data_IF_303478572588
#
_entry.id   IF_303478572588
#
_cell.length_a   1.000
_cell.length_b   1.000
_cell.length_c   1.000
_cell.angle_alpha   90.00
_cell.angle_beta   90.00
_cell.angle_gamma   90.00
#
_symmetry.space_group_name_H-M   'P 1'
#
loop_
_entity.id
_entity.type
_entity.pdbx_description
1 polymer ?
#
# COMPACT_ATOMS: atom_id res chain seq x y z
N UNK A 1 24.29 1.55 53.78
CA UNK A 1 23.38 1.40 53.46
C UNK A 1 22.74 1.72 51.73
N UNK A 2 23.38 0.49 51.45
CA UNK A 2 23.84 1.03 49.76
C UNK A 2 23.11 0.31 48.60
N UNK A 3 21.87 -0.10 48.80
CA UNK A 3 21.03 -0.68 47.80
C UNK A 3 20.23 -0.10 46.82
N UNK A 4 19.85 1.00 46.62
CA UNK A 4 18.74 2.31 45.84
C UNK A 4 19.89 2.90 45.15
N UNK A 5 20.59 2.94 44.90
CA UNK A 5 21.27 3.86 43.31
C UNK A 5 21.65 2.58 42.02
N UNK A 6 21.57 1.11 42.21
CA UNK A 6 21.72 0.42 41.30
C UNK A 6 20.83 0.35 40.55
N UNK A 7 19.49 0.61 41.19
CA UNK A 7 18.28 0.12 40.42
C UNK A 7 17.67 1.48 39.42
N UNK A 8 18.05 2.02 39.63
CA UNK A 8 17.62 3.52 38.81
C UNK A 8 17.92 3.62 37.74
N UNK A 9 19.57 3.12 37.20
CA UNK A 9 20.31 4.00 36.24
C UNK A 9 19.86 2.36 35.17
N UNK A 10 19.63 1.06 35.87
CA UNK A 10 18.99 0.08 34.33
C UNK A 10 17.97 0.27 33.64
N UNK A 11 16.82 0.97 34.63
CA UNK A 11 15.72 1.61 33.93
C UNK A 11 15.40 2.64 33.12
N UNK A 12 16.35 3.89 33.11
CA UNK A 12 16.67 4.55 32.13
C UNK A 12 17.73 3.93 30.94
N UNK A 13 18.50 3.38 30.75
CA UNK A 13 18.93 2.53 29.55
C UNK A 13 18.26 1.71 29.14
N UNK A 14 17.42 1.25 29.25
CA UNK A 14 16.57 0.05 28.69
C UNK A 14 15.40 1.44 27.98
N UNK A 15 14.75 2.36 28.18
CA UNK A 15 13.93 3.58 27.77
C UNK A 15 14.88 3.91 26.18
N UNK A 16 16.01 3.84 26.18
CA UNK A 16 17.10 5.17 25.07
C UNK A 16 17.40 3.58 24.41
N UNK A 17 16.57 2.74 23.73
CA UNK A 17 17.31 2.33 22.24
C UNK A 17 16.67 3.32 21.31
N UNK A 18 17.07 4.04 21.00
CA UNK A 18 17.07 5.22 20.60
C UNK A 18 18.08 4.88 18.62
N UNK A 19 16.83 4.15 18.30
CA UNK A 19 17.17 3.83 16.95
C UNK A 19 17.65 5.02 16.37
N UNK A 20 19.12 4.83 15.81
CA UNK A 20 19.63 6.09 15.45
C UNK A 20 18.90 7.12 14.83
N UNK A 21 19.23 8.18 14.61
CA UNK A 21 19.23 9.58 13.75
C UNK A 21 19.62 8.86 12.83
N UNK A 22 19.23 8.54 11.70
CA UNK A 22 20.26 8.29 10.31
C UNK A 22 20.88 9.77 9.67
N UNK A 23 20.59 10.54 9.91
CA UNK A 23 20.76 12.46 9.94
C UNK A 23 20.99 12.87 10.96
N UNK A 24 22.42 13.17 11.26
CA UNK A 24 22.94 14.52 11.34
C UNK A 24 22.68 15.22 10.48
N UNK A 25 22.16 16.62 10.55
CA UNK A 25 22.08 17.81 9.48
C UNK A 25 21.04 17.68 8.39
N UNK A 26 20.27 18.23 7.93
CA UNK A 26 19.10 17.99 7.38
C UNK A 26 19.16 17.89 5.91
N UNK A 27 19.90 18.81 5.56
CA UNK A 27 20.16 19.14 4.10
C UNK A 27 21.62 18.29 3.52
N UNK A 28 22.65 17.24 3.92
CA UNK A 28 23.61 17.09 3.05
C UNK A 28 23.20 15.72 2.42
N UNK A 29 22.95 15.27 1.40
CA UNK A 29 22.90 14.16 0.93
C UNK A 29 23.58 12.90 0.71
N UNK A 30 23.52 11.67 1.54
CA UNK A 30 24.48 10.63 1.68
C UNK A 30 24.75 10.15 0.25
N UNK A 31 26.06 9.16 0.47
CA UNK A 31 26.11 8.71 -0.56
C UNK A 31 25.21 7.71 -1.38
N UNK A 32 24.40 7.21 -0.87
CA UNK A 32 23.28 6.04 -1.18
C UNK A 32 22.54 7.18 -1.71
N UNK A 33 22.11 8.29 -1.39
CA UNK A 33 20.68 9.26 -2.09
C UNK A 33 21.28 10.02 -3.04
N UNK A 34 22.38 10.01 -3.71
CA UNK A 34 22.80 10.45 -4.80
C UNK A 34 22.98 9.81 -5.79
N UNK A 35 22.87 8.55 -5.32
CA UNK A 35 23.33 6.96 -6.22
C UNK A 35 21.72 6.76 -6.14
N UNK A 36 20.51 6.65 -5.78
CA UNK A 36 19.00 6.60 -6.10
C UNK A 36 18.50 7.59 -6.80
N UNK A 37 19.19 8.84 -6.85
CA UNK A 37 18.62 9.74 -7.55
C UNK A 37 19.01 9.24 -9.07
N UNK A 38 20.31 8.91 -9.59
CA UNK A 38 20.44 8.44 -11.24
C UNK A 38 19.42 7.37 -11.45
N UNK A 39 19.15 6.36 -10.87
CA UNK A 39 17.95 5.30 -10.62
C UNK A 39 16.85 5.37 -10.99
N UNK A 40 16.36 6.88 -10.34
CA UNK A 40 15.26 7.63 -10.26
C UNK A 40 14.13 7.27 -11.31
N UNK A 41 15.19 8.15 -12.34
CA UNK A 41 14.85 8.63 -13.63
C UNK A 41 14.06 7.82 -14.66
N UNK A 42 15.36 6.60 -14.72
CA UNK A 42 14.49 5.51 -15.95
C UNK A 42 13.20 5.01 -15.18
N UNK A 43 13.57 4.47 -14.06
CA UNK A 43 12.24 3.61 -13.21
C UNK A 43 10.61 4.40 -13.20
N UNK A 44 11.29 5.58 -12.75
CA UNK A 44 10.10 6.89 -13.74
C UNK A 44 9.48 7.07 -14.72
N UNK A 45 10.54 7.16 -15.51
CA UNK A 45 9.80 6.89 -16.91
C UNK A 45 9.10 5.86 -17.22
N UNK A 46 9.50 4.61 -16.71
CA UNK A 46 9.38 3.16 -17.47
C UNK A 46 7.83 3.74 -16.43
N UNK A 47 7.01 3.92 -15.21
CA UNK A 47 6.43 3.58 -14.43
C UNK A 47 5.21 4.23 -15.46
N UNK A 48 5.63 5.53 -16.64
CA UNK A 48 4.89 6.77 -17.02
C UNK A 48 3.95 5.50 -18.50
N UNK A 49 4.87 4.89 -18.64
CA UNK A 49 3.71 3.46 -19.66
C UNK A 49 2.72 2.99 -19.31
N UNK A 50 2.81 2.90 -17.75
CA UNK A 50 1.84 2.30 -16.73
C UNK A 50 0.60 3.33 -16.49
N UNK A 51 0.94 4.08 -16.11
CA UNK A 51 -0.20 5.48 -15.90
C UNK A 51 -0.72 5.47 -17.36
N UNK A 52 -0.03 6.04 -18.04
CA UNK A 52 -0.53 6.63 -19.41
C UNK A 52 -0.04 4.94 -20.23
N UNK A 53 -1.16 4.48 -20.56
CA UNK A 53 -0.88 3.20 -21.78
C UNK A 53 -1.22 4.18 -23.16
N UNK A 54 -0.39 4.18 -24.65
CA UNK A 54 -0.41 5.12 -25.43
C UNK A 54 -1.59 4.59 -25.49
N UNK A 55 -2.02 5.81 -26.37
CA UNK A 55 -3.47 6.11 -27.45
C UNK A 55 -3.27 5.76 -28.92
N UNK A 56 -2.10 5.67 -29.48
CA UNK A 56 -1.62 5.75 -30.62
C UNK A 56 -1.71 3.98 -31.39
N UNK A 57 -1.50 3.29 -30.46
CA UNK A 57 -1.09 1.85 -30.60
C UNK A 57 -2.27 1.01 -30.10
N UNK A 58 -3.18 0.57 -31.12
CA UNK A 58 -3.92 -0.70 -30.55
C UNK A 58 -3.28 -1.83 -30.28
N UNK A 59 -1.87 -2.18 -30.49
CA UNK A 59 -1.30 -3.16 -30.55
C UNK A 59 -0.98 -3.23 -29.11
N UNK A 60 -1.13 -2.46 -27.84
CA UNK A 60 -0.36 -2.35 -26.85
C UNK A 60 -1.76 -3.39 -25.49
N UNK A 61 -2.67 -3.85 -26.29
CA UNK A 61 -3.12 -4.92 -25.60
C UNK A 61 -2.51 -6.32 -25.94
N UNK A 62 -1.04 -6.63 -26.62
CA UNK A 62 -0.95 -7.76 -26.74
C UNK A 62 0.65 -7.71 -25.88
N UNK A 63 0.82 -8.35 -24.70
CA UNK A 63 2.42 -8.85 -23.78
C UNK A 63 2.82 -7.77 -22.98
N UNK A 64 3.16 -6.54 -24.07
CA UNK A 64 4.17 -5.85 -23.68
C UNK A 64 3.75 -4.86 -22.42
N UNK A 65 2.61 -4.15 -22.59
CA UNK A 65 1.84 -3.71 -21.48
C UNK A 65 2.04 -4.79 -19.87
N UNK A 66 2.10 -5.94 -19.97
CA UNK A 66 2.27 -6.51 -18.59
C UNK A 66 3.90 -6.90 -18.80
N UNK A 67 4.50 -7.16 -19.86
CA UNK A 67 5.87 -7.14 -19.38
C UNK A 67 6.31 -5.47 -19.12
N UNK A 68 6.44 -4.69 -19.52
CA UNK A 68 6.40 -3.07 -18.53
C UNK A 68 5.93 -2.65 -17.55
N UNK A 69 5.26 -3.95 -17.05
CA UNK A 69 4.68 -3.48 -15.17
C UNK A 69 5.96 -4.64 -14.62
N UNK A 70 5.94 -5.79 -14.73
CA UNK A 70 6.86 -6.26 -14.50
C UNK A 70 8.20 -5.92 -14.36
N UNK A 71 8.78 -5.53 -15.33
CA UNK A 71 9.98 -5.13 -15.55
C UNK A 71 10.29 -3.69 -14.15
N UNK A 72 9.02 -2.93 -14.24
CA UNK A 72 8.91 -2.13 -13.53
C UNK A 72 8.65 -2.63 -12.03
N UNK A 73 7.96 -3.39 -11.96
CA UNK A 73 7.75 -3.85 -9.99
C UNK A 73 8.96 -4.38 -9.37
N UNK A 74 9.92 -5.33 -10.71
CA UNK A 74 10.89 -5.85 -10.30
C UNK A 74 12.43 -4.64 -9.79
N UNK A 75 12.39 -3.64 -11.07
CA UNK A 75 13.48 -2.85 -10.73
C UNK A 75 12.96 -1.50 -9.59
N UNK A 76 11.75 -1.51 -9.76
CA UNK A 76 11.32 -1.15 -8.39
C UNK A 76 11.81 -1.97 -6.97
N UNK A 77 11.53 -3.11 -6.66
CA UNK A 77 11.83 -3.89 -5.70
C UNK A 77 12.70 -4.30 -5.36
N UNK A 78 14.30 -4.43 -6.45
CA UNK A 78 15.32 -4.37 -6.51
C UNK A 78 16.05 -3.38 -6.08
N UNK A 79 15.69 -1.99 -6.60
CA UNK A 79 15.99 -0.51 -6.20
C UNK A 79 15.63 -0.06 -4.91
N UNK A 80 14.79 -0.46 -4.14
CA UNK A 80 14.81 -0.61 -2.78
C UNK A 80 14.93 -1.19 -1.65
N UNK A 81 15.46 -2.78 -2.02
CA UNK A 81 16.27 -3.91 -1.15
C UNK A 81 17.65 -3.45 -1.77
N UNK A 82 18.01 -3.09 -2.53
CA UNK A 82 19.76 -2.49 -2.80
C UNK A 82 19.96 -0.67 -1.70
N UNK A 83 18.69 0.58 -1.85
CA UNK A 83 19.02 0.95 -1.35
C UNK A 83 19.12 1.14 0.23
N UNK A 84 17.90 0.28 1.09
CA UNK A 84 17.69 -0.11 2.22
C UNK A 84 18.96 -0.67 2.75
N UNK A 85 19.27 -1.80 2.28
CA UNK A 85 20.46 -2.98 2.60
C UNK A 85 21.87 -2.11 2.96
N UNK A 86 21.78 -0.98 1.51
CA UNK A 86 23.21 -0.17 1.33
C UNK A 86 22.75 0.93 2.70
N UNK A 87 21.81 1.66 3.07
CA UNK A 87 21.76 2.43 4.28
C UNK A 87 21.80 1.66 5.52
N UNK A 88 21.16 0.24 5.52
CA UNK A 88 21.15 -0.54 6.93
C UNK A 88 22.25 -0.51 6.81
N UNK A 89 23.24 -1.39 6.13
CA UNK A 89 24.97 -1.40 6.19
C UNK A 89 25.51 -0.37 6.44
N UNK A 90 25.27 0.66 6.40
CA UNK A 90 26.39 1.63 6.16
C UNK A 90 25.78 2.26 7.59
N UNK A 91 24.77 1.91 8.59
CA UNK A 91 24.49 2.43 9.70
C UNK A 91 24.58 1.07 10.62
N UNK A 92 25.32 0.29 10.36
CA UNK A 92 25.49 -0.80 11.18
C UNK A 92 26.81 -0.86 11.07
N UNK A 93 27.38 -0.29 10.49
CA UNK A 93 29.07 -0.04 10.21
C UNK A 93 29.59 1.16 10.91
N UNK A 94 28.51 2.09 11.11
CA UNK A 94 28.81 3.20 11.83
C UNK A 94 28.55 3.16 13.37
N UNK A 95 27.45 1.89 13.70
CA UNK A 95 27.15 1.38 15.22
C UNK A 95 28.11 0.39 15.39
N UNK A 96 28.37 -0.33 14.74
CA UNK A 96 29.21 -1.94 15.12
C UNK A 96 28.50 -3.09 15.63
N UNK A 97 26.86 -2.73 14.92
CA UNK A 97 26.15 -3.61 15.09
C UNK A 97 25.28 -4.58 14.20
N UNK A 98 25.50 -5.89 14.53
CA UNK A 98 25.20 -7.47 13.29
C UNK A 98 23.52 -7.02 13.09
N UNK A 99 23.93 -7.49 11.62
CA UNK A 99 23.09 -7.22 10.58
C UNK A 99 21.37 -7.64 11.07
N UNK A 100 20.32 -6.81 11.38
CA UNK A 100 19.07 -7.59 11.63
C UNK A 100 18.26 -8.19 10.56
N UNK A 101 17.76 -9.71 10.78
CA UNK A 101 17.47 -11.01 9.60
C UNK A 101 16.42 -9.75 9.04
N UNK A 102 15.82 -9.77 7.61
CA UNK A 102 15.28 -9.78 6.69
C UNK A 102 13.67 -10.98 7.74
N UNK A 103 12.83 -9.51 7.77
CA UNK A 103 11.80 -10.66 8.79
C UNK A 103 11.10 -11.54 7.36
N UNK A 104 10.96 -12.64 7.57
CA UNK A 104 9.60 -13.15 7.25
C UNK A 104 9.04 -13.05 6.85
N UNK A 105 8.14 -12.00 6.91
CA UNK A 105 7.30 -11.56 6.57
C UNK A 105 7.38 -9.98 5.52
N UNK A 106 8.68 -9.89 5.08
CA UNK A 106 9.06 -9.48 3.72
C UNK A 106 8.76 -9.81 2.67
N UNK A 107 9.24 -10.80 2.98
CA UNK A 107 8.89 -12.20 1.56
C UNK A 107 7.61 -13.18 1.80
N UNK A 108 7.09 -12.73 2.45
CA UNK A 108 5.02 -12.93 2.83
C UNK A 108 4.34 -11.75 1.18
N UNK A 109 5.29 -10.69 1.73
CA UNK A 109 4.33 -9.87 1.14
C UNK A 109 5.00 -9.64 -0.75
N UNK A 110 6.04 -9.77 -0.65
CA UNK A 110 7.06 -10.01 -2.31
C UNK A 110 6.63 -11.22 -2.94
N UNK A 111 5.91 -12.50 -2.07
CA UNK A 111 5.22 -12.98 -2.67
C UNK A 111 4.17 -13.03 -3.44
N UNK A 112 3.13 -12.25 -2.78
CA UNK A 112 2.21 -11.56 -2.74
C UNK A 112 2.05 -10.70 -4.39
N UNK A 113 3.09 -9.73 -4.08
CA UNK A 113 3.32 -9.24 -5.84
C UNK A 113 3.49 -10.01 -6.55
N UNK A 114 4.42 -11.00 -5.99
CA UNK A 114 4.63 -12.05 -7.28
C UNK A 114 3.59 -12.52 -7.90
N UNK A 115 2.89 -12.99 -7.23
CA UNK A 115 1.80 -13.97 -7.45
C UNK A 115 0.66 -13.11 -8.36
N UNK A 116 0.27 -11.73 -7.88
CA UNK A 116 -0.40 -10.98 -8.76
C UNK A 116 0.16 -10.91 -9.72
N UNK A 117 1.45 -10.50 -10.28
CA UNK A 117 1.72 -10.57 -11.33
C UNK A 117 2.02 -11.52 -12.33
N UNK A 118 2.23 -12.70 -11.73
CA UNK A 118 1.94 -13.89 -13.04
C UNK A 118 0.06 -13.69 -12.70
N UNK A 119 -0.33 -13.40 -11.99
CA UNK A 119 -1.93 -13.73 -12.59
C UNK A 119 -2.02 -12.82 -14.11
N UNK A 120 -1.28 -11.54 -14.07
CA UNK A 120 -1.33 -10.25 -14.86
C UNK A 120 -0.95 -10.76 -15.89
N UNK A 121 0.16 -11.27 -15.85
CA UNK A 121 0.47 -12.19 -17.31
C UNK A 121 -0.06 -13.76 -17.52
N UNK A 122 -0.60 -14.23 -16.98
CA UNK A 122 -1.34 -15.54 -17.28
C UNK A 122 -3.13 -14.43 -18.00
N UNK A 123 -3.59 -13.44 -17.82
CA UNK A 123 -4.55 -12.86 -18.34
C UNK A 123 -5.68 -13.80 -17.12
N UNK A 124 -5.68 -13.71 -16.26
CA UNK A 124 -6.03 -14.68 -15.42
C UNK A 124 -7.07 -13.50 -14.25
N UNK A 125 -6.58 -12.25 -14.11
CA UNK A 125 -7.14 -10.92 -13.36
C UNK A 125 -8.38 -10.73 -13.76
N UNK A 126 -9.90 -11.75 -14.11
CA UNK A 126 -11.16 -10.86 -14.98
C UNK A 126 -11.87 -10.52 -13.80
N UNK A 127 -11.58 -10.56 -12.54
CA UNK A 127 -12.56 -10.52 -11.48
C UNK A 127 -12.29 -8.77 -11.43
N UNK A 128 -11.36 -8.46 -10.85
CA UNK A 128 -10.56 -6.98 -10.49
C UNK A 128 -10.22 -6.16 -12.18
N UNK A 129 -10.10 -7.09 -12.92
CA UNK A 129 -9.72 -6.08 -14.49
C UNK A 129 -7.91 -5.69 -13.69
N UNK A 130 -7.34 -5.51 -14.92
CA UNK A 130 -5.78 -4.77 -14.79
C UNK A 130 -5.94 -3.95 -13.77
N UNK A 131 -6.86 -2.85 -13.89
CA UNK A 131 -6.46 -1.39 -13.15
C UNK A 131 -6.38 -1.55 -11.24
N UNK A 132 -7.44 -2.53 -11.32
CA UNK A 132 -7.41 -2.73 -9.75
C UNK A 132 -6.42 -3.76 -9.74
N UNK A 133 -6.00 -4.70 -10.15
CA UNK A 133 -4.77 -5.44 -9.70
C UNK A 133 -3.65 -4.71 -9.44
N UNK A 134 -3.20 -3.79 -10.33
CA UNK A 134 -2.70 -2.61 -10.35
C UNK A 134 -2.41 -1.78 -8.63
N UNK A 135 -3.77 -1.49 -8.44
CA UNK A 135 -3.59 -0.81 -7.30
C UNK A 135 -3.57 -1.76 -5.92
N UNK A 136 -3.77 -3.15 -5.87
CA UNK A 136 -3.30 -4.01 -4.78
C UNK A 136 -1.66 -4.47 -5.04
N UNK A 137 -1.34 -4.07 -6.45
CA UNK A 137 -0.05 -4.44 -6.49
C UNK A 137 1.22 -3.00 -6.00
N UNK A 138 0.90 -1.91 -6.35
CA UNK A 138 0.84 -0.82 -5.27
C UNK A 138 0.66 -1.28 -3.82
N UNK A 139 -0.47 -1.32 -3.11
CA UNK A 139 -0.53 -0.95 -2.05
C UNK A 139 0.22 -2.27 -1.10
N UNK A 140 0.67 -3.52 -1.58
CA UNK A 140 1.26 -4.12 -1.56
C UNK A 140 2.68 -3.94 -1.42
N UNK A 141 3.29 -3.26 -1.95
CA UNK A 141 4.54 -2.51 -2.61
C UNK A 141 5.09 -1.40 -1.59
N UNK A 142 4.30 -0.63 -1.16
CA UNK A 142 4.16 0.38 -0.65
C UNK A 142 4.45 -0.02 0.78
N UNK A 143 3.44 -0.92 1.42
CA UNK A 143 3.14 -1.61 2.68
C UNK A 143 4.46 -2.74 2.87
N UNK A 144 4.99 -3.57 1.91
CA UNK A 144 6.26 -4.20 1.70
C UNK A 144 7.64 -2.80 2.40
N UNK A 145 7.44 -1.86 1.33
CA UNK A 145 8.64 -0.98 1.59
C UNK A 145 8.92 -0.34 2.54
N UNK A 146 7.82 -0.39 3.45
CA UNK A 146 7.22 0.52 4.89
C UNK A 146 7.84 -0.72 5.74
N UNK A 147 7.49 -1.87 5.50
CA UNK A 147 8.28 -2.80 6.04
C UNK A 147 9.48 -3.27 6.33
N UNK A 148 10.31 -3.16 5.09
CA UNK A 148 12.18 -2.97 5.14
C UNK A 148 12.53 -1.55 5.65
N UNK A 149 11.84 -0.03 5.20
CA UNK A 149 12.40 0.89 6.23
C UNK A 149 12.12 0.73 7.75
N UNK A 150 11.74 -0.42 8.37
CA UNK A 150 11.87 0.04 9.83
C UNK A 150 10.51 0.83 10.50
N UNK A 151 10.05 1.48 9.10
CA UNK A 151 8.95 3.32 9.85
C UNK A 151 7.64 2.49 9.45
N UNK A 152 7.07 1.32 10.24
CA UNK A 152 5.80 1.20 10.84
C UNK A 152 5.59 1.87 11.81
N UNK A 153 4.34 2.32 12.24
CA UNK A 153 3.81 2.32 13.67
C UNK A 153 3.58 1.46 14.82
N UNK A 154 3.77 0.23 14.02
CA UNK A 154 3.88 -1.19 14.66
C UNK A 154 5.21 -1.89 14.26
N UNK A 155 6.17 -2.78 15.17
CA UNK A 155 7.00 -3.46 15.02
C UNK A 155 6.48 -4.69 13.86
N UNK A 156 5.71 -4.60 13.12
CA UNK A 156 5.06 -5.73 11.40
C UNK A 156 3.84 -5.33 11.78
N UNK A 157 3.11 -6.34 10.38
CA UNK A 157 1.51 -6.48 10.42
C UNK A 157 0.32 -5.99 11.33
N UNK A 158 -0.30 -5.35 11.90
CA UNK A 158 -1.01 -4.82 12.47
C UNK A 158 -2.46 -3.78 12.58
N UNK A 159 -2.86 -3.46 13.25
CA UNK A 159 -4.22 -2.96 13.52
C UNK A 159 -3.57 -1.64 12.66
N UNK A 160 -2.67 -1.28 12.65
CA UNK A 160 -2.35 0.30 11.79
C UNK A 160 -1.97 0.26 10.40
N UNK A 161 -1.90 -0.82 10.03
CA UNK A 161 -1.38 -1.64 8.45
C UNK A 161 -2.33 -0.63 7.58
N UNK A 162 -3.06 -0.36 7.83
CA UNK A 162 -4.10 0.27 6.00
C UNK A 162 -3.85 1.55 6.70
N UNK A 163 -3.61 2.59 8.01
CA UNK A 163 -3.28 4.04 7.78
C UNK A 163 -1.50 3.91 7.68
N UNK A 164 -0.78 2.84 7.91
CA UNK A 164 0.72 2.93 7.17
C UNK A 164 1.02 3.10 5.59
N UNK A 165 -0.50 1.94 5.27
CA UNK A 165 -0.26 1.95 3.69
C UNK A 165 -0.48 3.24 3.05
N UNK A 166 -1.77 3.89 3.48
CA UNK A 166 -1.99 5.37 3.65
C UNK A 166 -1.10 6.38 3.76
N UNK A 167 0.18 6.30 4.55
CA UNK A 167 0.75 7.31 5.11
C UNK A 167 1.76 6.59 3.97
N UNK A 168 2.30 5.96 3.52
CA UNK A 168 2.82 5.75 2.47
C UNK A 168 2.38 5.35 1.28
N UNK A 169 1.14 5.90 0.58
CA UNK A 169 0.59 5.86 -0.53
C UNK A 169 0.33 8.13 -1.07
N UNK A 170 0.39 8.54 0.37
CA UNK A 170 0.20 9.81 0.38
C UNK A 170 1.01 10.69 0.93
N UNK A 171 1.57 10.20 2.20
CA UNK A 171 2.28 11.37 3.28
C UNK A 171 3.60 11.21 2.90
N UNK A 172 3.76 10.26 2.93
CA UNK A 172 5.84 10.05 2.67
C UNK A 172 6.39 10.41 1.36
N UNK A 173 5.74 10.02 0.24
CA UNK A 173 6.15 10.64 -1.18
C UNK A 173 5.75 12.15 -1.28
N UNK A 174 4.59 13.00 -0.84
CA UNK A 174 3.90 14.21 -0.87
C UNK A 174 4.77 15.14 0.13
N UNK A 175 5.13 14.98 1.30
CA UNK A 175 6.41 15.45 2.05
C UNK A 175 7.54 15.60 1.63
N UNK A 176 8.08 14.33 0.95
CA UNK A 176 9.55 13.99 0.67
C UNK A 176 9.53 14.50 -0.96
N UNK A 177 8.22 15.54 -1.77
CA UNK A 177 8.20 15.22 -3.12
C UNK A 177 9.17 15.82 -3.68
N UNK A 178 9.28 17.46 -3.07
CA UNK A 178 10.84 18.12 -3.33
C UNK A 178 12.29 17.66 -2.81
N UNK A 179 12.11 16.79 -2.77
CA UNK A 179 13.40 15.95 -1.68
C UNK A 179 14.58 15.67 -3.20
N UNK A 180 14.04 14.78 -4.25
CA UNK A 180 14.24 14.85 -5.51
C UNK A 180 15.27 16.24 -6.37
N UNK A 181 15.32 16.87 -6.19
CA UNK A 181 15.43 18.45 -6.74
C UNK A 181 16.44 19.19 -5.73
N UNK A 182 15.84 18.55 -4.35
CA UNK A 182 17.17 19.16 -3.59
C UNK A 182 18.23 18.62 -3.22
N UNK A 183 18.53 17.11 -3.83
CA UNK A 183 19.42 16.54 -4.01
C UNK A 183 19.85 16.20 -5.42
N UNK A 184 19.33 16.74 -6.48
CA UNK A 184 20.50 17.20 -7.84
C UNK A 184 20.99 18.91 -7.09
N UNK A 185 20.26 19.65 -6.60
CA UNK A 185 20.76 20.99 -6.79
C UNK A 185 21.92 20.83 -5.47
N UNK A 186 22.25 20.17 -4.99
CA UNK A 186 23.27 19.55 -4.03
C UNK A 186 24.61 19.18 -4.62
N UNK A 187 23.91 17.87 -5.37
CA UNK A 187 25.17 17.52 -6.08
C UNK A 187 25.89 18.49 -6.89
N UNK A 188 24.77 18.99 -8.26
CA UNK A 188 25.46 20.36 -8.96
C UNK A 188 26.10 21.76 -8.32
N UNK A 189 25.68 21.89 -7.73
CA UNK A 189 26.42 23.23 -5.88
C UNK A 189 27.88 22.30 -5.93
N UNK A 190 27.87 21.44 -5.24
CA UNK A 190 29.17 20.96 -4.59
C UNK A 190 29.94 20.62 -6.25
N UNK A 191 29.91 20.40 -7.50
CA UNK A 191 30.58 19.91 -8.61
C UNK A 191 30.82 21.39 -8.86
N UNK A 192 30.15 22.07 -8.85
CA UNK A 192 30.42 23.88 -9.01
C UNK A 192 31.26 24.64 -8.45
N UNK A 193 31.00 24.69 -6.72
CA UNK A 193 32.35 24.65 -6.17
C UNK A 193 33.51 24.43 -5.64
N UNK A 194 33.79 22.85 -6.12
CA UNK A 194 35.08 21.79 -6.25
C UNK A 194 35.71 22.81 -8.01
N UNK A 195 34.82 23.03 -8.58
CA UNK A 195 35.73 23.45 -9.97
C UNK A 195 35.76 24.91 -9.66
N UNK A 196 35.66 25.98 -8.80
CA UNK A 196 35.98 27.07 -8.93
C UNK A 196 37.44 27.68 -8.85
N UNK A 197 38.34 26.20 -9.53
CA UNK A 197 39.62 26.85 -9.70
C UNK A 197 39.74 26.31 -11.86
N UNK A 198 38.94 25.71 -12.39
CA UNK A 198 38.65 26.05 -13.57
C UNK A 198 37.72 26.49 -14.16
N UNK A 199 37.12 27.73 -13.96
CA UNK A 199 35.76 27.85 -13.88
C UNK A 199 35.41 28.50 -16.04
N UNK A 200 36.14 28.39 -16.71
CA UNK A 200 36.11 29.18 -17.91
C UNK A 200 35.25 27.69 -18.58
N UNK A 201 35.51 27.00 -19.08
CA UNK A 201 35.36 25.76 -19.62
C UNK A 201 33.72 25.44 -19.13
N UNK A 202 32.88 25.36 -17.97
CA UNK A 202 32.13 24.82 -17.78
C UNK A 202 31.12 26.33 -18.19
N UNK A 203 31.06 27.20 -18.12
CA UNK A 203 30.39 28.30 -18.78
C UNK A 203 30.66 28.70 -20.37
N UNK A 204 31.22 28.00 -20.85
CA UNK A 204 31.29 27.82 -22.07
C UNK A 204 30.93 26.63 -22.94
N UNK A 205 30.60 25.27 -21.62
CA UNK A 205 29.73 24.61 -22.72
C UNK A 205 28.50 24.89 -22.12
N UNK A 206 27.96 25.89 -21.13
CA UNK A 206 26.14 26.28 -21.22
C UNK A 206 25.67 26.98 -22.25
N UNK A 207 26.87 28.15 -22.35
CA UNK A 207 27.05 28.98 -23.57
C UNK A 207 26.71 28.33 -24.78
N UNK A 208 27.50 27.72 -24.77
CA UNK A 208 27.84 26.38 -26.68
C UNK A 208 25.63 25.26 -26.26
N UNK A 209 25.50 25.19 -25.35
CA UNK A 209 24.15 24.15 -24.89
C UNK A 209 23.18 25.00 -25.20
N UNK A 210 23.03 26.49 -25.25
CA UNK A 210 22.34 27.64 -25.03
C UNK A 210 22.38 28.01 -26.84
N UNK A 211 23.47 28.15 -27.30
CA UNK A 211 23.47 29.09 -28.69
C UNK A 211 23.33 27.35 -29.84
N UNK A 212 23.63 26.22 -29.24
CA UNK A 212 22.66 25.43 -30.48
C UNK A 212 21.70 25.26 -30.07
N UNK A 213 20.64 25.29 -29.25
CA UNK A 213 19.17 25.35 -28.65
C UNK A 213 18.73 27.04 -29.68
N UNK A 214 19.11 27.61 -29.55
CA UNK A 214 18.69 28.73 -30.37
C UNK A 214 19.37 28.86 -31.95
N UNK A 215 20.19 28.46 -32.07
CA UNK A 215 20.88 27.89 -33.37
C UNK A 215 19.67 27.25 -34.16
N UNK A 216 19.12 26.34 -34.04
CA UNK A 216 18.31 24.64 -34.38
C UNK A 216 16.97 25.80 -34.55
N UNK A 217 16.64 26.26 -33.16
CA UNK A 217 15.37 27.09 -33.73
C UNK A 217 15.18 28.12 -34.33
N UNK A 218 16.00 29.00 -34.71
CA UNK A 218 16.34 29.73 -35.79
C UNK A 218 16.68 28.91 -37.48
N UNK A 219 17.11 28.09 -36.86
CA UNK A 219 17.23 27.03 -38.56
C UNK A 219 15.66 26.90 -38.91
N UNK A 220 14.77 26.01 -38.19
CA UNK A 220 13.62 25.74 -38.47
C UNK A 220 13.22 26.93 -38.66
N UNK A 221 12.63 27.93 -38.08
CA UNK A 221 12.59 29.61 -38.35
C UNK A 221 12.54 29.88 -39.74
N UNK A 222 13.81 29.51 -40.02
CA UNK A 222 14.52 29.99 -41.51
C UNK A 222 13.61 29.10 -42.89
N UNK A 223 14.01 27.80 -42.69
CA UNK A 223 13.51 26.87 -43.92
C UNK A 223 12.00 26.73 -43.96
N UNK A 224 10.87 27.57 -42.46
CA UNK A 224 9.73 27.48 -42.38
C UNK A 224 9.45 29.16 -43.48
N UNK A 225 10.35 29.39 -43.93
CA UNK A 225 10.45 31.12 -44.22
C UNK A 225 10.41 31.11 -45.62
N UNK A 226 11.83 30.11 -46.01
CA UNK A 226 12.42 30.48 -47.58
C UNK A 226 11.85 28.54 -48.11
N UNK A 227 11.69 28.42 -49.50
CA UNK A 227 11.85 27.14 -49.88
C UNK A 227 13.02 26.65 -50.61
N UNK A 228 14.05 27.44 -50.74
CA UNK A 228 14.88 26.93 -51.30
C UNK A 228 15.37 26.70 -50.28
N UNK A 229 15.99 28.00 -49.46
CA UNK A 229 16.91 27.02 -47.35
C UNK A 229 15.90 25.52 -47.15
N UNK A 230 14.73 25.53 -47.22
CA UNK A 230 14.10 24.01 -46.96
C UNK A 230 14.67 22.96 -47.31
N UNK A 231 15.23 23.06 -49.02
CA UNK A 231 15.41 22.04 -49.58
C UNK A 231 16.83 21.69 -49.87
N UNK A 232 17.74 22.86 -48.89
CA UNK A 232 19.34 22.16 -48.46
C UNK A 232 19.42 22.17 -47.14
N UNK A 233 18.35 22.44 -46.42
CA UNK A 233 18.94 22.01 -44.75
C UNK A 233 17.43 21.38 -44.12
N UNK A 234 16.36 21.34 -44.49
CA UNK A 234 15.31 20.75 -44.14
C UNK A 234 15.46 19.18 -43.62
N UNK A 235 16.20 18.40 -44.87
CA UNK A 235 16.20 16.89 -44.16
C UNK A 235 17.33 17.15 -43.02
N UNK A 236 18.21 17.71 -42.94
CA UNK A 236 19.52 17.82 -41.57
C UNK A 236 18.52 18.16 -40.61
N UNK A 237 17.15 19.37 -40.67
CA UNK A 237 16.86 19.66 -39.39
C UNK A 237 15.52 18.96 -39.17
N UNK A 238 15.00 17.51 -40.22
CA UNK A 238 14.28 16.67 -40.15
C UNK A 238 14.92 15.47 -39.35
N UNK A 239 15.85 15.28 -39.64
CA UNK A 239 17.11 13.66 -38.59
C UNK A 239 16.80 14.33 -37.39
N UNK A 240 17.15 15.80 -36.88
CA UNK A 240 17.18 16.55 -35.43
C UNK A 240 16.30 16.91 -35.39
N UNK A 241 14.55 16.43 -35.70
CA UNK A 241 13.81 17.02 -35.28
C UNK A 241 13.78 15.80 -34.30
N UNK A 242 13.31 16.48 -32.69
CA UNK A 242 12.42 15.87 -31.67
C UNK A 242 10.67 16.25 -32.27
N UNK A 243 10.16 14.44 -32.80
CA UNK A 243 8.67 14.97 -32.99
C UNK A 243 7.66 15.46 -31.62
N UNK A 244 7.75 16.39 -31.10
CA UNK A 244 6.90 17.47 -30.24
C UNK A 244 5.72 16.74 -29.60
N UNK A 245 5.29 16.07 -30.66
CA UNK A 245 4.10 15.92 -30.85
C UNK A 245 4.05 13.81 -30.67
N UNK A 246 5.22 13.41 -30.52
CA UNK A 246 5.41 12.24 -30.18
C UNK A 246 5.00 12.16 -28.43
N UNK A 247 4.79 10.45 -28.09
CA UNK A 247 4.82 10.97 -26.70
C UNK A 247 5.98 11.27 -25.72
N UNK A 248 6.89 11.11 -26.03
CA UNK A 248 7.92 11.14 -25.35
C UNK A 248 8.18 12.56 -24.42
N UNK A 249 8.02 13.93 -25.33
CA UNK A 249 7.92 14.77 -24.24
C UNK A 249 6.65 14.80 -23.44
N UNK A 250 5.72 14.29 -23.54
CA UNK A 250 4.73 14.38 -22.50
C UNK A 250 5.09 13.19 -21.09
N UNK A 251 5.50 12.43 -21.42
CA UNK A 251 5.94 11.08 -20.86
C UNK A 251 7.21 11.63 -19.84
N UNK A 252 8.40 12.43 -20.41
CA UNK A 252 9.27 13.01 -20.01
C UNK A 252 9.02 13.93 -18.68
N UNK A 253 7.45 15.19 -18.97
CA UNK A 253 7.02 16.04 -18.40
C UNK A 253 6.54 15.18 -16.87
N UNK A 254 5.96 14.01 -17.57
CA UNK A 254 4.76 13.36 -16.29
C UNK A 254 5.97 12.54 -15.52
N UNK A 255 7.14 11.83 -15.79
CA UNK A 255 8.07 11.13 -15.35
C UNK A 255 9.18 12.11 -13.89
N UNK A 256 8.54 13.21 -14.27
CA UNK A 256 9.12 14.68 -13.11
C UNK A 256 8.50 14.31 -12.07
N UNK A 257 6.98 14.74 -12.05
CA UNK A 257 6.68 14.23 -10.57
C UNK A 257 6.10 13.11 -9.73
N UNK A 258 6.20 12.25 -11.01
CA UNK A 258 6.25 10.24 -10.97
C UNK A 258 7.77 10.10 -9.73
N UNK A 259 8.56 10.29 -10.96
CA UNK A 259 10.18 10.20 -10.10
C UNK A 259 10.26 10.90 -8.88
N UNK A 260 9.62 12.42 -8.59
CA UNK A 260 9.86 12.79 -7.63
C UNK A 260 8.56 12.00 -6.15
N UNK A 261 8.18 11.45 -6.56
CA UNK A 261 6.59 10.35 -5.86
C UNK A 261 7.67 9.38 -5.75
N UNK A 262 8.17 8.61 -6.14
CA UNK A 262 8.59 7.64 -6.07
C UNK A 262 9.66 7.76 -5.11
N UNK A 263 11.10 8.96 -5.65
CA UNK A 263 12.07 9.34 -4.49
C UNK A 263 11.67 9.70 -2.98
N UNK A 264 10.67 9.86 -3.17
CA UNK A 264 9.83 10.60 -1.81
C UNK A 264 9.31 9.35 -0.90
N UNK A 265 8.73 8.77 -1.89
CA UNK A 265 8.71 6.90 -0.85
C UNK A 265 10.11 6.77 -0.12
N UNK A 266 10.85 6.25 -1.66
CA UNK A 266 11.96 5.09 -0.98
C UNK A 266 12.69 6.23 -0.05
N UNK A 267 12.89 7.28 -0.60
CA UNK A 267 14.36 8.22 0.55
C UNK A 267 13.70 8.96 1.74
N UNK A 268 12.27 9.36 1.29
CA UNK A 268 11.74 10.52 2.43
C UNK A 268 11.12 9.13 3.63
N UNK A 269 10.94 8.02 3.24
CA UNK A 269 10.58 7.30 3.99
C UNK A 269 11.43 7.08 4.87
N UNK A 270 12.83 6.73 4.60
CA UNK A 270 14.33 6.20 5.27
C UNK A 270 14.54 7.65 6.17
N UNK A 271 14.42 9.02 5.69
CA UNK A 271 14.39 10.20 6.50
C UNK A 271 13.42 10.42 7.31
N UNK A 272 12.13 9.59 7.31
CA UNK A 272 11.44 9.81 8.81
C UNK A 272 12.09 9.35 10.11
N UNK A 273 11.76 10.35 11.10
CA UNK A 273 12.18 9.75 12.60
C UNK A 273 11.34 8.69 13.14
N UNK A 274 11.91 7.90 13.61
CA UNK A 274 10.91 6.15 13.78
C UNK A 274 9.78 6.88 15.35
N UNK A 275 10.79 7.80 15.66
CA UNK A 275 10.47 8.35 17.26
C UNK A 275 9.43 9.24 17.09
N UNK A 276 9.03 9.88 16.01
CA UNK A 276 8.19 11.09 15.44
C UNK A 276 6.71 9.80 15.17
N UNK A 277 7.07 8.56 14.74
CA UNK A 277 6.23 8.00 14.21
C UNK A 277 5.80 7.34 15.39
N UNK A 278 6.47 6.82 16.49
CA UNK A 278 5.73 6.44 17.76
C UNK A 278 4.85 7.47 18.47
N UNK A 279 5.32 8.55 18.19
CA UNK A 279 4.87 9.61 18.94
C UNK A 279 3.27 9.78 18.38
N UNK A 280 3.45 10.35 16.96
CA UNK A 280 2.41 9.96 16.16
C UNK A 280 1.31 8.60 16.52
N UNK A 281 2.02 7.52 16.63
CA UNK A 281 0.96 6.94 17.32
C UNK A 281 0.22 6.83 18.95
N UNK A 282 1.25 7.12 19.57
CA UNK A 282 0.59 7.78 21.24
C UNK A 282 -0.29 8.44 20.70
N UNK A 283 0.12 9.91 20.63
CA UNK A 283 -1.04 10.78 19.76
C UNK A 283 -2.54 10.40 19.09
N UNK A 284 -2.25 9.47 18.03
CA UNK A 284 -3.37 8.47 17.83
C UNK A 284 -4.15 7.79 18.87
N UNK A 285 -3.39 7.33 19.71
CA UNK A 285 -4.08 6.56 20.58
C UNK A 285 -4.65 7.52 21.96
N UNK A 286 -4.07 8.72 22.16
CA UNK A 286 -4.93 9.51 22.49
C UNK A 286 -6.09 10.14 22.37
N UNK A 287 -6.08 10.53 21.35
CA UNK A 287 -7.50 11.03 20.95
C UNK A 287 -8.11 10.28 20.69
N UNK A 288 -7.86 8.58 20.38
CA UNK A 288 -8.80 7.53 20.71
C UNK A 288 -9.39 7.46 22.02
N UNK A 289 -8.67 7.89 23.35
CA UNK A 289 -9.08 7.67 24.08
C UNK A 289 -9.87 8.64 25.26
N UNK A 290 -9.99 9.95 24.00
CA UNK A 290 -10.36 11.27 24.21
C UNK A 290 -12.33 10.42 23.95
N UNK A 291 -12.70 9.31 22.84
CA UNK A 291 -13.78 9.15 22.63
C UNK A 291 -14.38 7.75 23.42
N UNK A 292 -13.72 7.80 24.98
CA UNK A 292 -14.16 6.71 25.95
C UNK A 292 -14.71 7.70 26.88
N UNK A 293 -16.12 8.29 26.11
CA UNK A 293 -16.58 8.80 26.92
C UNK A 293 -18.05 8.23 27.22
N UNK A 294 -18.76 7.41 26.55
CA UNK A 294 -19.82 6.68 26.38
C UNK A 294 -19.72 5.98 27.84
N UNK A 295 -20.59 5.59 28.48
CA UNK A 295 -21.29 4.86 29.51
C UNK A 295 -21.29 3.41 29.13
N UNK A 296 -20.55 2.42 29.10
CA UNK A 296 -20.95 1.27 28.83
C UNK A 296 -22.53 0.57 29.23
N UNK A 297 -22.97 1.27 30.02
CA UNK A 297 -24.39 0.18 30.14
C UNK A 297 -25.44 0.45 28.86
N UNK A 298 -25.01 2.40 28.21
CA UNK A 298 -25.46 2.47 26.90
C UNK A 298 -25.11 1.43 25.78
N UNK A 299 -23.86 1.09 25.37
CA UNK A 299 -23.16 0.25 24.66
C UNK A 299 -24.40 -1.70 25.29
N UNK A 300 -24.39 -1.71 26.06
CA UNK A 300 -24.86 -3.30 26.64
C UNK A 300 -26.03 -3.32 25.82
N UNK A 301 -27.05 -2.25 26.13
CA UNK A 301 -28.32 -1.94 26.07
C UNK A 301 -28.44 -1.80 24.13
N UNK A 302 -27.81 -1.43 23.45
CA UNK A 302 -27.39 -1.22 22.14
C UNK A 302 -27.43 -2.27 21.57
N UNK A 303 -26.07 -3.40 22.39
CA UNK A 303 -25.49 -4.67 21.82
C UNK A 303 -26.45 -5.43 21.80
N UNK A 304 -27.16 -5.35 23.06
CA UNK A 304 -28.64 -6.19 22.93
C UNK A 304 -29.45 -6.11 22.45
N UNK A 305 -30.07 -4.94 22.10
CA UNK A 305 -30.94 -4.44 20.63
C UNK A 305 -30.54 -5.39 19.52
N UNK A 306 -29.16 -4.99 18.95
CA UNK A 306 -28.42 -5.81 17.94
C UNK A 306 -28.99 -7.80 17.98
N UNK A 307 -27.92 -8.01 19.10
CA UNK A 307 -28.69 -9.23 19.30
C UNK A 307 -30.12 -9.98 19.19
N UNK A 308 -30.72 -8.99 19.64
CA UNK A 308 -32.33 -9.57 19.71
C UNK A 308 -32.76 -9.31 18.05
N UNK A 309 -32.48 -8.43 17.53
CA UNK A 309 -33.06 -8.37 16.34
C UNK A 309 -32.45 -9.25 15.23
N UNK A 310 -30.93 -10.13 15.41
CA UNK A 310 -30.41 -11.10 14.88
C UNK A 310 -30.76 -12.38 15.00
N UNK A 311 -31.39 -12.55 16.47
CA UNK A 311 -31.89 -13.93 16.86
C UNK A 311 -33.54 -13.69 16.47
N UNK A 312 -33.70 -12.98 16.39
CA UNK A 312 -35.27 -12.94 15.54
C UNK A 312 -34.89 -12.60 14.07
N UNK A 313 -34.00 -12.04 13.66
CA UNK A 313 -33.69 -13.08 12.07
C UNK A 313 -33.56 -14.41 11.97
N UNK A 314 -32.59 -15.01 12.48
CA UNK A 314 -32.80 -16.44 12.40
C UNK A 314 -33.53 -17.39 12.99
N UNK A 315 -33.90 -16.88 13.79
CA UNK A 315 -35.63 -17.49 14.18
C UNK A 315 -36.87 -17.46 12.86
N UNK A 316 -36.90 -16.28 12.15
CA UNK A 316 -37.75 -16.45 11.11
C UNK A 316 -36.91 -16.68 10.15
N UNK A 317 -35.53 -17.29 9.65
CA UNK A 317 -35.52 -17.72 8.71
C UNK A 317 -34.69 -18.58 8.51
N UNK A 318 -34.74 -19.24 10.30
CA UNK A 318 -34.19 -21.00 10.40
C UNK A 318 -34.98 -22.22 9.70
N UNK A 319 -36.13 -21.47 9.37
CA UNK A 319 -36.90 -22.78 8.23
C UNK A 319 -36.04 -22.58 6.61
N UNK A 320 -35.99 -21.35 6.63
CA UNK A 320 -35.22 -21.17 5.38
C UNK A 320 -34.11 -21.60 4.97
N UNK A 321 -33.31 -20.96 6.18
CA UNK A 321 -31.53 -21.35 6.14
C UNK A 321 -31.73 -22.96 6.44
N UNK A 322 -32.17 -23.56 7.02
CA UNK A 322 -32.19 -25.36 6.65
C UNK A 322 -32.78 -26.07 5.37
N UNK A 323 -33.70 -25.23 4.59
CA UNK A 323 -33.78 -25.62 3.13
C UNK A 323 -33.13 -25.57 2.70
N UNK A 324 -31.91 -24.62 2.72
CA UNK A 324 -30.75 -24.18 1.85
C UNK A 324 -29.87 -25.60 2.00
N UNK A 325 -29.66 -25.57 2.93
CA UNK A 325 -29.08 -27.06 3.55
C UNK A 325 -29.27 -27.91 3.38
N UNK A 326 -30.74 -28.60 3.39
CA UNK A 326 -31.71 -29.71 2.60
C UNK A 326 -31.46 -29.78 0.95
N UNK A 327 -30.90 -28.97 0.28
CA UNK A 327 -31.01 -28.34 -1.24
C UNK A 327 -32.77 -28.38 -1.98
N UNK A 328 -33.93 -28.26 -0.96
CA UNK A 328 -35.10 -27.72 -1.11
C UNK A 328 -35.09 -26.32 -1.26
N UNK A 329 -35.47 -26.45 -2.56
CA UNK A 329 -35.73 -24.37 -3.23
C UNK A 329 -37.19 -24.47 -2.77
N UNK A 330 -36.94 -23.12 -1.81
CA UNK A 330 -38.53 -22.62 -2.14
C UNK A 330 -39.86 -22.15 -2.80
N UNK A 331 -40.67 -22.91 -3.22
CA UNK A 331 -41.41 -22.44 -4.25
C UNK A 331 -41.47 -21.17 -4.74
N UNK A 332 -41.82 -20.72 -6.44
CA UNK A 332 -41.38 -19.29 -6.54
C UNK A 332 -40.06 -18.67 -6.67
N UNK A 333 -38.90 -19.29 -6.86
CA UNK A 333 -37.24 -18.54 -6.83
C UNK A 333 -36.87 -19.63 -7.87
N UNK A 334 -35.91 -18.90 -8.45
CA UNK A 334 -34.87 -19.09 -9.40
C UNK A 334 -33.59 -19.19 -8.56
N UNK A 335 -33.27 -20.56 -8.39
CA UNK A 335 -31.62 -20.88 -7.61
C UNK A 335 -30.62 -19.60 -7.90
N UNK A 336 -30.42 -19.14 -8.86
CA UNK A 336 -29.48 -17.66 -9.06
C UNK A 336 -30.42 -16.19 -8.05
N UNK A 337 -31.54 -16.28 -8.34
CA UNK A 337 -32.29 -14.99 -7.45
C UNK A 337 -32.53 -15.59 -5.96
N UNK A 338 -32.19 -16.77 -5.72
CA UNK A 338 -31.89 -16.82 -4.45
C UNK A 338 -30.92 -16.86 -3.65
N UNK A 339 -29.77 -17.45 -4.28
CA UNK A 339 -28.34 -17.29 -3.99
C UNK A 339 -27.87 -15.93 -4.09
N UNK A 340 -28.14 -14.51 -5.46
CA UNK A 340 -27.45 -13.39 -4.71
C UNK A 340 -28.49 -12.49 -4.48
N UNK A 341 -29.90 -12.58 -4.14
CA UNK A 341 -30.72 -12.06 -3.22
C UNK A 341 -30.01 -11.85 -1.33
N UNK A 342 -29.61 -11.41 -0.70
CA UNK A 342 -29.20 -11.29 0.63
C UNK A 342 -27.96 -11.73 0.60
N UNK A 343 -27.08 -12.14 -0.24
CA UNK A 343 -25.29 -12.60 0.01
C UNK A 343 -24.98 -11.09 0.62
N UNK A 344 -25.13 -10.05 -0.33
CA UNK A 344 -24.52 -8.71 -0.21
C UNK A 344 -24.90 -8.13 1.17
N UNK A 345 -25.92 -8.39 1.41
CA UNK A 345 -26.98 -7.80 2.78
C UNK A 345 -26.39 -8.61 3.68
N UNK A 346 -26.44 -10.03 4.12
CA UNK A 346 -25.37 -10.23 4.75
C UNK A 346 -24.15 -10.02 5.14
N UNK A 347 -23.21 -10.29 3.89
CA UNK A 347 -21.77 -9.43 4.20
C UNK A 347 -21.78 -8.09 4.46
N UNK A 348 -22.57 -7.38 4.28
CA UNK A 348 -23.02 -5.68 4.62
C UNK A 348 -22.88 -5.77 6.13
N UNK A 349 -24.35 -6.40 6.41
CA UNK A 349 -24.40 -6.83 8.17
C UNK A 349 -23.17 -7.26 9.09
N UNK A 350 -22.38 -8.40 8.33
CA UNK A 350 -21.23 -8.27 8.90
C UNK A 350 -20.22 -7.32 8.86
N UNK A 351 -20.05 -6.83 7.91
CA UNK A 351 -19.20 -5.53 8.26
C UNK A 351 -19.89 -3.93 9.05
N UNK A 352 -20.92 -4.40 9.14
CA UNK A 352 -21.71 -3.67 10.30
C UNK A 352 -21.14 -3.73 11.72
N UNK A 353 -21.47 -5.53 11.84
CA UNK A 353 -20.94 -5.65 13.20
C UNK A 353 -19.46 -5.32 13.42
N UNK A 354 -18.78 -5.38 12.86
CA UNK A 354 -17.36 -5.23 13.01
C UNK A 354 -17.32 -3.34 13.11
N UNK A 355 -18.00 -2.45 12.67
CA UNK A 355 -17.84 -1.12 12.30
C UNK A 355 -18.32 -0.83 14.33
N UNK A 356 -19.65 -1.80 14.41
CA UNK A 356 -20.24 -1.73 15.86
C UNK A 356 -19.24 -1.77 16.63
N UNK A 357 -18.98 -3.24 16.73
CA UNK A 357 -17.46 -3.63 17.18
C UNK A 357 -16.41 -2.49 17.65
N UNK A 358 -16.15 -2.00 16.50
CA UNK A 358 -14.95 -0.86 16.83
C UNK A 358 -15.32 0.17 17.53
N UNK A 359 -16.94 0.80 17.38
CA UNK A 359 -16.95 1.84 17.87
C UNK A 359 -17.14 1.69 19.73
N UNK A 360 -17.97 0.18 19.80
CA UNK A 360 -17.75 0.25 20.81
C UNK A 360 -16.55 -0.06 21.65
N UNK A 361 -15.90 -0.83 21.71
CA UNK A 361 -14.70 -1.12 21.58
C UNK A 361 -14.15 0.63 21.77
N UNK A 362 -14.05 1.41 21.03
CA UNK A 362 -13.49 2.72 21.65
C UNK A 362 -13.66 4.02 21.84
N UNK A 363 -15.20 3.64 22.35
CA UNK A 363 -16.15 4.59 22.45
C UNK A 363 -16.81 4.63 24.76
N UNK A 364 -16.98 3.19 24.62
CA UNK A 364 -16.88 2.65 25.89
C UNK A 364 -15.72 3.56 27.23
N UNK A 365 -16.43 3.96 28.14
CA UNK A 365 -15.43 4.50 28.68
C UNK A 365 -14.61 3.70 29.59
N UNK A 366 -15.30 2.52 29.97
CA UNK A 366 -14.70 1.54 30.75
C UNK A 366 -14.43 0.26 29.90
N UNK A 367 -12.96 -0.23 29.56
CA UNK A 367 -12.43 -1.62 28.92
C UNK A 367 -13.77 -2.61 28.70
N UNK A 368 -14.73 -3.03 27.83
CA UNK A 368 -15.34 -3.89 27.58
C UNK A 368 -14.98 -5.03 28.24
N UNK A 369 -13.56 -4.95 28.28
CA UNK A 369 -13.01 -6.30 28.35
C UNK A 369 -12.88 -6.62 30.13
N UNK A 370 -13.16 -5.48 31.05
CA UNK A 370 -13.53 -6.09 32.34
C UNK A 370 -14.92 -6.00 32.81
N UNK A 371 -15.89 -5.66 31.73
CA UNK A 371 -17.21 -5.92 32.15
C UNK A 371 -17.63 -7.00 31.34
N UNK A 372 -18.25 -8.35 32.25
CA UNK A 372 -18.54 -9.89 31.98
C UNK A 372 -19.57 -9.38 30.78
N UNK A 373 -20.52 -8.59 30.99
CA UNK A 373 -21.69 -8.50 30.05
C UNK A 373 -21.86 -7.85 28.69
N UNK A 374 -20.74 -6.74 29.01
CA UNK A 374 -20.31 -6.23 27.73
C UNK A 374 -19.85 -7.02 26.47
N UNK A 375 -18.58 -7.70 27.24
CA UNK A 375 -18.07 -9.02 26.50
C UNK A 375 -18.86 -10.07 26.10
N UNK A 376 -19.57 -10.85 26.23
CA UNK A 376 -20.92 -11.84 26.22
C UNK A 376 -21.35 -11.27 25.05
N UNK A 377 -21.75 -10.07 25.08
CA UNK A 377 -23.26 -9.49 24.18
C UNK A 377 -21.96 -9.32 23.07
N UNK A 378 -21.02 -8.62 23.33
CA UNK A 378 -19.46 -8.71 21.95
C UNK A 378 -19.50 -10.25 21.21
N UNK A 379 -19.30 -11.23 22.18
CA UNK A 379 -19.01 -12.20 21.95
C UNK A 379 -20.67 -12.73 21.10
N UNK A 380 -21.69 -12.72 21.37
CA UNK A 380 -22.85 -12.97 20.92
C UNK A 380 -23.45 -12.38 19.48
N UNK A 381 -22.86 -11.40 19.43
CA UNK A 381 -22.52 -10.76 18.27
C UNK A 381 -21.67 -11.38 16.87
N UNK A 382 -20.62 -11.36 17.92
CA UNK A 382 -19.90 -12.37 16.58
C UNK A 382 -20.11 -13.62 15.84
N UNK A 383 -20.55 -14.43 17.64
CA UNK A 383 -21.18 -15.57 17.12
C UNK A 383 -22.40 -15.38 16.07
N UNK A 384 -23.25 -14.74 16.28
CA UNK A 384 -24.19 -14.38 14.89
C UNK A 384 -23.04 -13.97 13.54
N UNK A 385 -22.44 -12.91 13.68
CA UNK A 385 -21.57 -12.75 12.74
C UNK A 385 -21.17 -14.51 11.97
N UNK A 386 -20.57 -14.92 12.63
CA UNK A 386 -20.35 -16.68 12.24
C UNK A 386 -21.40 -17.35 11.68
N UNK A 387 -22.97 -17.12 12.09
CA UNK A 387 -23.58 -18.07 11.58
C UNK A 387 -23.98 -17.04 10.17
N UNK A 388 -24.15 -15.63 10.06
CA UNK A 388 -24.50 -14.73 9.02
C UNK A 388 -23.15 -15.50 7.58
N UNK A 389 -22.00 -15.75 8.24
CA UNK A 389 -21.29 -15.91 7.17
C UNK A 389 -21.12 -17.18 6.81
N UNK A 390 -21.74 -18.60 8.15
CA UNK A 390 -21.87 -20.09 7.33
C UNK A 390 -23.18 -19.84 6.25
N UNK A 391 -24.44 -19.27 6.19
CA UNK A 391 -25.56 -18.78 5.55
C UNK A 391 -25.24 -18.35 4.42
N UNK A 392 -24.55 -17.49 4.73
CA UNK A 392 -23.76 -16.37 3.19
C UNK A 392 -22.67 -17.65 2.51
N UNK A 393 -22.15 -18.54 2.73
CA UNK A 393 -21.41 -19.75 2.59
C UNK A 393 -22.24 -20.78 2.11
N UNK A 394 -23.83 -21.21 2.97
CA UNK A 394 -24.70 -22.23 2.17
C UNK A 394 -25.04 -22.00 0.80
N UNK A 395 -25.76 -20.38 0.53
CA UNK A 395 -26.18 -20.21 -0.60
C UNK A 395 -25.03 -20.11 -1.84
N UNK A 396 -23.74 -19.49 -0.91
CA UNK A 396 -22.78 -19.24 -2.47
C UNK A 396 -22.59 -20.92 -2.74
N UNK A 397 -22.42 -21.93 -1.81
CA UNK A 397 -22.25 -23.30 -2.20
C UNK A 397 -23.58 -24.10 -3.26
N UNK A 398 -24.80 -23.68 -2.83
CA UNK A 398 -25.55 -23.91 -3.74
C UNK A 398 -25.85 -23.42 -5.42
N UNK A 399 -25.28 -22.02 -5.29
CA UNK A 399 -25.29 -21.37 -6.45
C UNK A 399 -23.88 -21.64 -7.62
N UNK A 400 -22.69 -22.40 -6.96
CA UNK A 400 -21.71 -23.13 -7.37
C UNK A 400 -22.29 -24.40 -8.11
N UNK A 401 -22.76 -24.89 -7.11
CA UNK A 401 -23.67 -26.59 -7.51
C UNK A 401 -24.47 -26.78 -8.48
N UNK A 402 -24.88 -25.40 -8.97
CA UNK A 402 -26.33 -25.52 -10.24
C UNK A 402 -25.40 -24.95 -11.21
N UNK A 403 -24.39 -23.94 -10.94
CA UNK A 403 -24.40 -22.94 -11.99
C UNK A 403 -22.24 -23.45 -12.58
N UNK A 404 -21.21 -23.84 -11.57
CA UNK A 404 -20.34 -24.26 -11.51
C UNK A 404 -19.41 -23.28 -10.98
N UNK A 405 -18.18 -23.17 -11.30
CA UNK A 405 -17.01 -22.84 -10.92
C UNK A 405 -16.70 -20.97 -11.92
N UNK A 406 -16.71 -19.91 -11.35
CA UNK A 406 -16.53 -18.99 -11.61
C UNK A 406 -15.87 -17.97 -10.84
N UNK A 407 -14.97 -17.04 -12.00
CA UNK A 407 -13.58 -15.84 -10.81
C UNK A 407 -14.61 -15.30 -9.90
N UNK A 408 -16.03 -14.70 -9.95
CA UNK A 408 -16.25 -14.01 -9.47
C UNK A 408 -17.10 -14.97 -8.27
N UNK A 409 -17.70 -16.05 -8.22
CA UNK A 409 -17.92 -16.56 -7.19
C UNK A 409 -16.68 -16.80 -6.38
N UNK A 410 -15.61 -17.31 -6.72
CA UNK A 410 -14.30 -17.25 -5.86
C UNK A 410 -14.05 -16.39 -5.34
N UNK A 411 -13.92 -15.01 -5.64
CA UNK A 411 -14.05 -13.76 -5.29
C UNK A 411 -14.81 -13.59 -4.00
N UNK A 412 -16.28 -14.29 -4.24
CA UNK A 412 -16.93 -13.88 -3.18
C UNK A 412 -17.04 -14.90 -2.27
N UNK A 413 -16.74 -16.16 -2.16
CA UNK A 413 -15.99 -17.28 -1.33
C UNK A 413 -14.98 -17.00 -0.73
N UNK A 414 -14.24 -16.18 -1.09
CA UNK A 414 -12.93 -14.97 -0.72
C UNK A 414 -13.17 -14.39 0.83
N UNK A 415 -14.27 -13.06 0.16
CA UNK A 415 -14.77 -12.50 0.92
C UNK A 415 -15.42 -13.25 2.05
N UNK A 416 -16.44 -13.87 2.26
CA UNK A 416 -16.88 -14.39 3.35
C UNK A 416 -15.93 -15.18 4.09
N UNK A 417 -14.63 -16.27 3.53
CA UNK A 417 -13.64 -16.63 4.40
C UNK A 417 -13.04 -15.24 5.12
N UNK A 418 -13.10 -14.17 4.83
CA UNK A 418 -11.79 -13.28 5.60
C UNK A 418 -12.75 -12.87 6.35
N UNK A 419 -14.21 -12.60 6.54
CA UNK A 419 -15.26 -12.13 7.47
C UNK A 419 -15.35 -13.19 8.45
N UNK A 420 -15.26 -14.68 7.97
CA UNK A 420 -15.41 -15.76 9.02
C UNK A 420 -13.88 -15.84 9.70
N UNK A 421 -12.58 -15.70 9.22
CA UNK A 421 -12.14 -15.92 9.97
C UNK A 421 -11.56 -14.56 10.88
N UNK A 422 -12.02 -13.45 10.68
CA UNK A 422 -12.01 -12.28 11.19
C UNK A 422 -12.91 -12.11 12.33
N UNK A 423 -13.96 -12.44 11.74
CA UNK A 423 -15.31 -13.16 13.48
C UNK A 423 -14.42 -13.83 14.27
N UNK A 424 -13.85 -15.04 14.13
CA UNK A 424 -13.34 -15.85 14.95
C UNK A 424 -12.45 -15.35 15.22
N UNK A 425 -11.17 -14.60 14.67
CA UNK A 425 -10.17 -14.16 15.83
C UNK A 425 -10.35 -13.15 16.38
N UNK A 426 -11.29 -12.46 16.29
CA UNK A 426 -11.91 -11.60 17.23
C UNK A 426 -12.40 -12.32 18.41
N UNK A 427 -13.18 -12.85 18.44
CA UNK A 427 -13.49 -13.92 19.45
C UNK A 427 -12.51 -14.41 20.42
N UNK A 428 -11.71 -15.00 19.69
CA UNK A 428 -10.25 -15.23 20.13
C UNK A 428 -9.51 -14.51 20.95
N UNK A 429 -9.44 -13.00 20.34
CA UNK A 429 -8.72 -12.15 20.85
C UNK A 429 -8.95 -11.21 22.15
N UNK A 430 -10.46 -11.04 21.73
CA UNK A 430 -11.38 -10.88 23.03
C UNK A 430 -11.28 -11.60 23.85
N UNK A 431 -11.53 -12.92 23.91
CA UNK A 431 -10.89 -14.10 25.26
C UNK A 431 -9.73 -13.95 25.83
N UNK A 432 -9.19 -14.25 24.39
CA UNK A 432 -7.27 -14.48 25.42
C UNK A 432 -6.48 -13.26 25.73
N UNK A 433 -6.67 -11.98 25.52
CA UNK A 433 -6.44 -11.02 25.42
C UNK A 433 -5.23 -11.03 24.24
N UNK A 434 -4.81 -12.11 23.46
CA UNK A 434 -3.53 -12.05 22.14
C UNK A 434 -4.20 -11.13 21.03
N UNK A 435 -3.23 -10.54 20.88
CA UNK A 435 -3.18 -9.89 19.54
C UNK A 435 -2.92 -10.45 18.33
N UNK A 436 -4.48 -10.90 17.71
CA UNK A 436 -4.47 -12.18 16.89
C UNK A 436 -4.76 -11.51 15.59
N UNK A 437 -4.89 -10.00 15.19
CA UNK A 437 -5.01 -9.27 13.92
C UNK A 437 -4.10 -9.30 12.95
N UNK A 438 -2.74 -9.78 13.65
CA UNK A 438 -1.50 -9.55 12.40
C UNK A 438 -1.97 -10.91 11.76
N UNK A 439 -2.68 -11.72 12.26
CA UNK A 439 -2.92 -13.39 11.68
C UNK A 439 -3.78 -13.07 10.72
N UNK A 440 -4.93 -12.39 11.27
CA UNK A 440 -6.23 -11.75 10.07
C UNK A 440 -5.80 -10.89 8.57
N UNK A 441 -4.54 -9.85 8.78
CA UNK A 441 -4.09 -9.19 8.00
C UNK A 441 -3.52 -10.44 7.06
N UNK A 442 -2.68 -11.35 7.28
CA UNK A 442 -1.99 -12.14 6.32
C UNK A 442 -2.98 -13.46 5.42
N UNK A 443 -4.19 -13.85 6.22
CA UNK A 443 -4.70 -14.72 5.82
C UNK A 443 -5.44 -13.30 4.73
N UNK A 444 -5.82 -12.35 5.29
CA UNK A 444 -6.90 -11.32 4.25
C UNK A 444 -5.87 -11.34 3.06
N UNK A 445 -4.23 -11.04 3.15
CA UNK A 445 -3.23 -10.34 2.14
C UNK A 445 -2.96 -11.47 1.35
N UNK A 446 -2.64 -12.75 1.80
CA UNK A 446 -2.14 -14.11 1.42
C UNK A 446 -3.35 -14.32 0.53
N UNK A 447 -4.39 -14.61 1.07
CA UNK A 447 -5.42 -15.50 0.12
C UNK A 447 -6.22 -14.27 -1.24
N UNK A 448 -6.07 -12.73 -0.85
CA UNK A 448 -6.65 -12.17 -1.89
C UNK A 448 -5.52 -12.29 -3.51
N UNK A 449 -4.05 -12.02 -2.84
CA UNK A 449 -3.15 -12.36 -4.07
C UNK A 449 -3.61 -13.87 -4.84
N UNK A 450 -4.02 -14.81 -3.70
CA UNK A 450 -3.94 -16.11 -4.02
C UNK A 450 -5.72 -16.07 -5.20
N UNK A 451 -6.63 -15.43 -4.58
CA UNK A 451 -7.72 -15.55 -5.47
C UNK A 451 -7.30 -14.35 -7.16
N UNK A 452 -6.31 -13.87 -7.27
CA UNK A 452 -6.40 -13.38 -8.40
C UNK A 452 -6.14 -14.45 -9.51
N UNK A 453 -5.23 -15.64 -9.03
CA UNK A 453 -4.90 -16.69 -9.91
C UNK A 453 -6.28 -17.39 -10.25
N UNK A 454 -7.85 -16.73 -10.30
CA UNK A 454 -8.90 -17.29 -11.05
C UNK A 454 -9.11 -16.12 -11.61
#
# INVERSE_FOLDING_TARGET
MDNNMANNNVNEDIQNIDLPRLYGNSLEPSKTEKIAVLFSFPIAFLYTYIILPSYYDGTYKNGSWYAIIAIFTVLFCISVELYYKNSLCNLNRKLKTSPEPLKIESFIWLGCISVILASMFLGRNQVWGDGLALFFIHGYAVHWLILQSGRLMEDGSGPFTPLDILNGFFVFPLKHFFLRIKVIWSIITSKINKKGKENERTSTWIAVAIGLILFYAAGNLLASADETFNRLLGDLLNYLSFDIYSEFPLRFIVSLPVGAYLYGLIVGTNREDTTKLKNKKEYILLKLDDLKKVPAKVWIIMLAGFCILYLVFFFIQGSYIFGAFTRTLPEGFTVAQYARQGFFELCKIMGLNFILLWIVIKSSNVDIRHNSLAMIMCSVILAESILFSITAFSKLMLYISCFGFTPLRIQSAWLIFVLFCGSVLTIYSLWTRKKSFKIWIFISGISLALTHLF
#
